data_IF_331490843212
#
_entry.id   IF_331490843212
#
_cell.length_a   1.000
_cell.length_b   1.000
_cell.length_c   1.000
_cell.angle_alpha   90.00
_cell.angle_beta   90.00
_cell.angle_gamma   90.00
#
_symmetry.space_group_name_H-M   'P 1'
#
loop_
_entity.id
_entity.type
_entity.pdbx_description
1 polymer ?
#
# COMPACT_ATOMS: atom_id res chain seq x y z
N UNK A 1 26.22 -4.17 -30.07
CA UNK A 1 26.50 -3.50 -28.22
C UNK A 1 24.42 -3.61 -28.13
N UNK A 2 23.87 -4.18 -27.70
CA UNK A 2 22.32 -3.65 -26.90
C UNK A 2 22.39 -3.40 -25.57
N UNK A 3 21.80 -2.42 -25.42
CA UNK A 3 21.64 -1.78 -24.10
C UNK A 3 20.84 -2.21 -23.27
N UNK A 4 21.13 -3.55 -22.36
CA UNK A 4 19.84 -3.61 -21.22
C UNK A 4 19.13 -2.61 -20.20
N UNK A 5 18.10 -2.67 -20.69
CA UNK A 5 16.95 -1.59 -20.09
C UNK A 5 16.91 -2.67 -18.60
N UNK A 6 17.24 -1.68 -17.31
CA UNK A 6 17.05 -2.38 -16.31
C UNK A 6 15.84 -1.78 -16.07
N UNK A 7 15.15 -3.07 -15.61
CA UNK A 7 13.95 -3.19 -15.11
C UNK A 7 13.35 -2.18 -14.39
N UNK A 8 12.42 -1.79 -14.00
CA UNK A 8 11.74 -0.98 -13.03
C UNK A 8 11.84 -1.67 -11.66
N UNK A 9 11.78 -2.80 -11.51
CA UNK A 9 12.03 -3.75 -10.25
C UNK A 9 13.60 -3.74 -9.65
N UNK A 10 14.28 -3.39 -11.02
CA UNK A 10 15.88 -3.65 -10.24
C UNK A 10 15.81 -2.17 -9.40
N UNK A 11 14.71 -1.30 -9.23
CA UNK A 11 15.20 0.24 -8.62
C UNK A 11 13.89 0.13 -7.77
N UNK A 12 13.50 -0.38 -7.46
CA UNK A 12 12.64 -0.62 -6.04
C UNK A 12 13.37 -1.67 -4.83
N UNK A 13 13.60 -1.22 -4.10
CA UNK A 13 14.41 -2.66 -2.92
C UNK A 13 13.01 -2.71 -2.22
N UNK A 14 12.84 -3.85 -2.50
CA UNK A 14 11.88 -4.76 -2.00
C UNK A 14 12.38 -5.43 -0.56
N UNK A 15 12.48 -5.09 0.87
CA UNK A 15 12.82 -5.59 2.06
C UNK A 15 11.43 -6.32 2.24
N UNK A 16 11.73 -7.77 3.06
CA UNK A 16 11.60 -9.06 3.75
C UNK A 16 11.39 -8.31 4.96
N UNK A 17 10.19 -9.35 5.79
CA UNK A 17 10.20 -9.48 6.99
C UNK A 17 11.25 -8.71 7.92
N UNK A 18 12.16 -9.90 8.22
CA UNK A 18 13.55 -9.02 8.78
C UNK A 18 14.18 -8.40 8.52
N UNK A 19 14.16 -7.53 7.42
CA UNK A 19 15.03 -6.09 6.68
C UNK A 19 13.90 -4.78 7.49
N UNK A 20 13.07 -5.30 8.24
CA UNK A 20 12.08 -3.96 8.71
C UNK A 20 12.58 -3.45 9.96
N UNK A 21 13.18 -4.92 11.28
CA UNK A 21 13.46 -4.66 12.15
C UNK A 21 14.46 -3.51 12.94
N UNK A 22 15.00 -3.29 11.80
CA UNK A 22 15.81 -2.19 12.49
C UNK A 22 16.25 -1.03 11.64
N UNK A 23 14.71 -0.68 11.27
CA UNK A 23 14.21 0.50 10.23
C UNK A 23 14.47 1.82 10.98
N UNK A 24 15.17 2.99 10.91
CA UNK A 24 14.73 3.79 11.58
C UNK A 24 13.35 4.50 10.72
N UNK A 25 12.80 5.72 11.79
CA UNK A 25 11.61 6.27 11.32
C UNK A 25 11.17 6.68 9.81
N UNK A 26 10.66 7.13 9.26
CA UNK A 26 10.24 7.87 7.94
C UNK A 26 10.22 6.97 6.97
N UNK A 27 9.73 5.55 6.80
CA UNK A 27 9.07 4.42 6.13
C UNK A 27 7.90 4.23 6.77
N UNK A 28 6.63 3.85 5.98
CA UNK A 28 5.51 3.27 6.19
C UNK A 28 4.65 2.54 5.40
N UNK A 29 4.23 1.28 5.99
CA UNK A 29 3.32 0.22 5.09
C UNK A 29 2.11 1.26 5.03
N UNK A 30 1.47 1.07 3.80
CA UNK A 30 0.31 1.90 3.69
C UNK A 30 -0.90 0.22 2.70
N UNK A 31 -1.96 0.28 3.11
CA UNK A 31 -2.75 -0.91 3.45
C UNK A 31 -4.60 0.00 2.70
N UNK A 32 -4.66 -0.39 1.86
CA UNK A 32 -6.35 -0.11 1.69
C UNK A 32 -7.29 -1.52 1.24
N UNK A 33 -8.86 -1.41 2.31
CA UNK A 33 -9.15 -2.45 2.21
C UNK A 33 -10.98 -2.03 1.64
N UNK A 34 -11.75 -2.97 0.75
CA UNK A 34 -12.49 -2.12 0.35
C UNK A 34 -13.57 -3.15 1.21
N UNK A 35 -14.77 -1.97 1.65
CA UNK A 35 -16.20 -3.21 2.20
C UNK A 35 -17.23 -3.17 1.27
N UNK A 36 -16.77 -3.99 0.02
CA UNK A 36 -17.73 -4.22 -1.33
C UNK A 36 -18.18 -5.52 -1.22
N UNK A 37 -18.08 -6.39 0.15
CA UNK A 37 -18.27 -7.68 -0.02
C UNK A 37 -18.68 -8.90 -1.02
N UNK A 38 -16.87 -8.38 -1.95
CA UNK A 38 -16.89 -8.96 -3.63
C UNK A 38 -17.35 -8.55 -4.84
N UNK A 39 -18.42 -7.45 -4.39
CA UNK A 39 -18.69 -6.58 -5.50
C UNK A 39 -18.26 -4.89 -5.49
N UNK A 40 -17.37 -4.51 -6.53
CA UNK A 40 -16.55 -3.49 -7.14
C UNK A 40 -17.45 -2.10 -7.86
N UNK A 41 -18.87 -2.88 -8.06
CA UNK A 41 -19.75 -1.73 -8.48
C UNK A 41 -20.65 -1.01 -7.63
N UNK A 42 -20.86 0.49 -7.43
CA UNK A 42 -21.60 1.25 -6.95
C UNK A 42 -21.26 2.03 -5.72
N UNK A 43 -21.31 2.45 -4.87
CA UNK A 43 -21.15 3.18 -3.20
C UNK A 43 -20.66 1.87 -2.04
N UNK A 44 -19.37 2.57 -1.95
CA UNK A 44 -19.04 1.33 -0.55
C UNK A 44 -17.62 2.14 0.24
N UNK A 45 -17.65 1.89 1.35
CA UNK A 45 -16.35 2.32 2.32
C UNK A 45 -15.17 1.78 1.60
N UNK A 46 -14.23 1.99 1.92
CA UNK A 46 -12.67 1.57 2.14
C UNK A 46 -11.99 2.46 3.56
N UNK A 47 -10.80 1.32 4.08
CA UNK A 47 -10.03 1.83 4.93
C UNK A 47 -9.06 1.41 4.43
N UNK A 48 -8.54 2.62 4.64
CA UNK A 48 -7.06 3.38 4.13
C UNK A 48 -6.21 3.29 5.72
N UNK A 49 -4.68 2.71 6.02
CA UNK A 49 -4.51 2.33 6.86
C UNK A 49 -3.25 2.62 6.76
N UNK A 50 -2.42 3.14 7.73
CA UNK A 50 -0.84 3.97 7.53
C UNK A 50 -0.43 3.46 8.67
N UNK A 51 1.15 2.18 8.47
CA UNK A 51 1.16 2.18 9.99
C UNK A 51 3.28 2.19 9.59
N UNK A 52 3.55 3.57 10.40
CA UNK A 52 5.19 3.92 10.83
C UNK A 52 5.75 2.59 11.19
N UNK A 53 6.59 2.31 10.26
CA UNK A 53 7.67 0.48 10.22
C UNK A 53 8.22 0.77 11.22
N UNK A 54 9.08 1.95 11.74
CA UNK A 54 10.06 2.07 13.00
C UNK A 54 9.25 1.21 14.39
N UNK A 55 7.79 2.11 14.56
CA UNK A 55 7.49 2.46 16.11
C UNK A 55 6.06 1.36 16.17
N UNK A 56 5.49 1.23 14.89
CA UNK A 56 4.27 0.31 14.64
C UNK A 56 2.84 1.11 14.89
N UNK A 57 2.97 2.41 15.40
CA UNK A 57 2.30 3.36 15.15
C UNK A 57 1.28 3.27 13.72
N UNK A 58 -0.08 3.21 14.14
CA UNK A 58 -1.10 2.83 13.28
C UNK A 58 -2.08 4.22 13.13
N UNK A 59 -2.36 4.72 11.68
CA UNK A 59 -3.57 5.44 11.63
C UNK A 59 -4.68 5.05 10.67
N UNK A 60 -5.83 5.11 10.86
CA UNK A 60 -7.02 4.23 9.85
C UNK A 60 -7.74 5.35 9.66
N UNK A 61 -7.89 5.46 7.96
CA UNK A 61 -9.22 7.02 8.09
C UNK A 61 -9.97 5.81 6.56
N UNK A 62 -11.56 6.37 7.11
CA UNK A 62 -12.62 6.03 6.39
C UNK A 62 -12.86 7.09 5.04
N UNK A 63 -12.71 5.67 3.60
CA UNK A 63 -12.86 6.78 2.32
C UNK A 63 -14.27 6.26 1.77
N UNK A 64 -15.22 7.26 1.55
CA UNK A 64 -16.19 6.94 0.83
C UNK A 64 -16.06 6.71 -0.63
N UNK A 65 -16.25 5.70 -1.48
CA UNK A 65 -15.66 5.73 -3.13
C UNK A 65 -17.18 5.21 -3.71
N UNK A 66 -18.00 5.71 -4.76
CA UNK A 66 -18.60 5.74 -5.90
C UNK A 66 -18.07 5.86 -6.97
N UNK A 67 -18.38 3.81 -7.43
CA UNK A 67 -17.74 3.80 -8.58
C UNK A 67 -19.12 3.41 -9.38
N UNK A 68 -19.22 4.34 -10.81
CA UNK A 68 -20.20 3.78 -11.53
C UNK A 68 -19.51 3.04 -12.71
N UNK A 69 -20.09 2.00 -13.24
CA UNK A 69 -19.66 1.10 -14.09
C UNK A 69 -19.72 1.96 -15.43
N UNK A 70 -19.22 2.30 -16.10
CA UNK A 70 -19.38 3.31 -17.75
C UNK A 70 -20.16 1.91 -18.45
#
# INVERSE_FOLDING_TARGET
>A
MTKQNKYLIDRIPIKTFGEWKDTSPGFTQVDLIAHNGGNAYGGFFSTLCTTDVCTGWTICILEQKIVYAS
#
